data_IF_493612804228
#
_entry.id   IF_493612804228
#
_cell.length_a   1.000
_cell.length_b   1.000
_cell.length_c   1.000
_cell.angle_alpha   90.00
_cell.angle_beta   90.00
_cell.angle_gamma   90.00
#
_symmetry.space_group_name_H-M   'P 1'
#
loop_
_entity.id
_entity.type
_entity.pdbx_description
1 polymer ?
#
# COMPACT_ATOMS: atom_id res chain seq x y z
N UNK A 1 -13.66 -16.21 -4.76
CA UNK A 1 -14.42 -17.08 -4.06
C UNK A 1 -14.44 -16.73 -2.57
N UNK A 2 -15.10 -16.86 -1.92
CA UNK A 2 -14.86 -16.20 -0.48
C UNK A 2 -15.35 -17.40 0.72
N UNK A 3 -13.97 -17.63 1.82
CA UNK A 3 -14.02 -18.23 2.41
C UNK A 3 -14.61 -17.58 3.75
N UNK A 4 -15.25 -18.38 4.56
CA UNK A 4 -15.73 -18.15 5.66
C UNK A 4 -15.08 -17.60 6.85
N UNK A 5 -13.96 -17.95 7.10
CA UNK A 5 -13.06 -17.63 8.23
C UNK A 5 -12.22 -16.48 8.16
N UNK A 6 -11.46 -16.43 7.08
CA UNK A 6 -10.95 -14.52 6.43
C UNK A 6 -11.38 -13.82 5.32
N UNK A 7 -12.01 -14.15 4.51
CA UNK A 7 -12.58 -13.20 3.61
C UNK A 7 -12.99 -11.61 4.36
N UNK A 8 -14.07 -11.94 4.91
CA UNK A 8 -14.13 -10.53 5.92
C UNK A 8 -12.91 -9.69 6.61
N UNK A 9 -12.35 -10.52 7.52
CA UNK A 9 -11.63 -9.54 7.68
C UNK A 9 -10.13 -9.00 6.63
N UNK A 10 -10.00 -9.66 5.42
CA UNK A 10 -9.15 -9.30 4.51
C UNK A 10 -9.80 -8.20 4.18
N UNK A 11 -11.29 -8.21 4.03
CA UNK A 11 -11.99 -7.19 2.80
C UNK A 11 -11.83 -6.24 3.90
N UNK A 12 -12.10 -5.82 5.24
CA UNK A 12 -12.52 -4.81 6.20
C UNK A 12 -10.74 -4.07 5.81
N UNK A 13 -9.73 -4.67 6.21
CA UNK A 13 -8.56 -3.95 6.20
C UNK A 13 -8.48 -3.38 4.40
N UNK A 14 -9.18 -4.05 3.56
CA UNK A 14 -8.93 -3.32 2.38
C UNK A 14 -9.14 -1.94 2.11
N UNK A 15 -11.02 -1.86 2.95
CA UNK A 15 -11.48 -0.30 3.07
C UNK A 15 -10.02 0.73 4.21
N UNK A 16 -10.21 0.01 5.54
CA UNK A 16 -8.76 0.81 5.94
C UNK A 16 -8.02 1.33 5.09
N UNK A 17 -7.62 0.51 4.42
CA UNK A 17 -6.12 0.72 3.72
C UNK A 17 -6.57 1.23 2.08
N UNK A 18 -7.96 1.95 1.91
CA UNK A 18 -8.51 2.44 0.81
C UNK A 18 -7.94 3.86 0.22
N UNK A 19 -7.26 4.70 1.66
CA UNK A 19 -6.98 5.87 1.59
C UNK A 19 -5.22 6.09 1.33
N UNK A 20 -4.68 4.87 1.31
CA UNK A 20 -3.37 4.95 1.40
C UNK A 20 -2.76 6.00 2.04
N UNK A 21 -1.39 6.54 1.26
CA UNK A 21 -1.38 7.87 2.16
C UNK A 21 -1.81 8.93 1.52
N UNK A 22 -2.51 8.71 1.03
CA UNK A 22 -3.47 10.15 0.89
C UNK A 22 -4.32 10.40 1.54
N UNK A 23 -4.74 12.18 1.54
CA UNK A 23 -6.21 12.56 2.53
C UNK A 23 -7.29 13.06 1.30
N UNK A 24 -8.61 12.03 1.58
CA UNK A 24 -9.27 12.23 0.95
C UNK A 24 -10.70 13.10 1.68
N UNK A 25 -11.00 14.16 1.69
CA UNK A 25 -11.54 15.05 2.57
C UNK A 25 -13.41 14.40 2.58
N UNK A 26 -13.55 13.78 1.57
CA UNK A 26 -15.00 13.64 1.33
C UNK A 26 -14.72 12.40 0.38
N UNK A 27 -15.57 11.06 1.46
CA UNK A 27 -15.04 9.86 0.47
C UNK A 27 -16.10 8.91 1.43
N UNK A 28 -16.54 8.26 0.26
CA UNK A 28 -17.61 7.11 0.96
C UNK A 28 -16.48 5.58 0.20
N UNK A 29 -16.87 4.78 0.90
CA UNK A 29 -15.74 3.28 0.74
C UNK A 29 -16.86 2.25 1.27
N UNK A 30 -17.25 1.91 0.27
CA UNK A 30 -18.58 0.17 0.44
C UNK A 30 -17.60 -0.82 -0.03
N UNK A 31 -17.51 -1.80 0.71
CA UNK A 31 -16.94 -3.16 0.51
C UNK A 31 -18.25 -4.26 0.40
N UNK A 32 -18.19 -4.94 -0.76
CA UNK A 32 -18.96 -6.08 -0.92
C UNK A 32 -18.46 -7.45 -0.79
N UNK A 33 -18.56 -7.93 0.23
CA UNK A 33 -17.91 -9.73 0.02
C UNK A 33 -18.67 -10.73 -0.75
N UNK A 34 -18.80 -10.74 -1.95
CA UNK A 34 -19.32 -11.71 -2.98
C UNK A 34 -18.69 -12.81 -3.28
N UNK A 35 -20.00 -14.05 -3.20
CA UNK A 35 -19.53 -15.61 -3.10
C UNK A 35 -19.95 -15.40 -4.17
N UNK A 36 -18.57 -16.11 -5.13
CA UNK A 36 -18.12 -16.43 -6.64
C UNK A 36 -17.74 -17.77 -6.93
N UNK A 37 -17.84 -18.42 -7.93
CA UNK A 37 -17.29 -19.95 -8.71
C UNK A 37 -16.03 -19.91 -8.75
N UNK A 38 -15.28 -18.71 -7.97
CA UNK A 38 -14.08 -19.33 -8.20
C UNK A 38 -13.24 -19.46 -6.90
N UNK A 39 -12.29 -20.06 -6.69
CA UNK A 39 -11.56 -20.63 -5.53
C UNK A 39 -11.65 -19.48 -4.72
N UNK A 40 -11.95 -20.10 -3.44
CA UNK A 40 -11.72 -18.97 -2.21
C UNK A 40 -10.74 -18.27 -2.43
N UNK A 41 -11.03 -16.64 -1.58
CA UNK A 41 -9.71 -15.92 -1.48
C UNK A 41 -9.98 -15.41 -0.39
N UNK A 42 -8.39 -15.88 0.25
CA UNK A 42 -8.32 -15.62 2.10
C UNK A 42 -7.37 -15.11 1.72
N UNK A 43 -6.97 -15.32 3.69
CA UNK A 43 -5.65 -14.47 3.79
C UNK A 43 -4.01 -14.82 2.78
N UNK A 44 -3.41 -13.71 2.26
CA UNK A 44 -2.35 -13.23 1.79
C UNK A 44 -1.47 -12.21 2.53
N UNK A 45 -0.27 -12.28 2.77
CA UNK A 45 0.71 -11.33 3.29
C UNK A 45 0.08 -9.73 3.14
N UNK A 46 -0.25 -9.08 3.85
CA UNK A 46 -0.64 -7.56 3.74
C UNK A 46 -2.27 -7.40 4.28
N UNK A 47 -2.73 -8.83 3.79
CA UNK A 47 -4.28 -9.25 5.13
C UNK A 47 -4.74 -8.15 4.46
N UNK A 48 -5.21 -7.69 2.81
CA UNK A 48 -6.22 -6.96 2.30
C UNK A 48 -5.53 -4.88 2.23
N UNK A 49 -4.94 -4.93 2.91
CA UNK A 49 -4.33 -3.67 2.59
C UNK A 49 -3.24 -3.34 1.11
N UNK A 50 -2.89 -4.33 0.86
CA UNK A 50 -2.40 -4.34 -0.60
C UNK A 50 -3.27 -4.27 -1.70
N UNK A 51 -4.94 -4.69 -1.42
CA UNK A 51 -5.91 -4.37 -2.52
C UNK A 51 -6.33 -3.39 -2.15
N UNK A 52 -6.61 -2.22 -1.20
CA UNK A 52 -7.21 -0.90 -0.89
C UNK A 52 -6.47 -0.03 -1.46
N UNK A 53 -4.25 -0.10 -1.37
CA UNK A 53 -3.92 0.53 -2.12
C UNK A 53 -3.39 0.34 -3.98
N UNK A 54 -4.04 -0.80 -4.28
CA UNK A 54 -4.13 -1.26 -5.51
C UNK A 54 -5.48 -0.22 -6.46
N UNK A 55 -6.63 0.40 -5.46
CA UNK A 55 -7.61 0.53 -5.48
C UNK A 55 -7.40 2.48 -5.93
N UNK A 56 -7.17 2.70 -4.88
CA UNK A 56 -6.68 4.10 -5.28
C UNK A 56 -5.54 4.30 -5.75
N UNK A 57 -4.82 3.58 -5.95
CA UNK A 57 -2.91 3.95 -7.12
C UNK A 57 -3.86 3.84 -8.34
N UNK A 58 -4.66 3.38 -8.87
CA UNK A 58 -5.30 3.17 -9.87
C UNK A 58 -6.23 4.56 -10.26
N UNK A 59 -6.69 4.99 -9.36
CA UNK A 59 -7.51 6.04 -9.15
C UNK A 59 -7.11 7.30 -9.46
N UNK A 60 -5.84 7.10 -8.61
CA UNK A 60 -5.15 8.52 -9.40
C UNK A 60 -4.53 8.43 -10.20
N UNK A 61 -3.33 7.40 -10.75
CA UNK A 61 -3.43 6.94 -12.26
C UNK A 61 -4.16 7.11 -13.82
N UNK A 62 -5.79 7.03 -13.38
CA UNK A 62 -6.72 7.74 -13.88
C UNK A 62 -7.04 8.96 -14.24
N UNK A 63 -6.87 9.81 -12.88
CA UNK A 63 -7.13 11.53 -12.52
C UNK A 63 -6.16 11.70 -13.52
N UNK A 64 -4.68 11.60 -13.29
CA UNK A 64 -3.67 11.94 -13.96
C UNK A 64 -3.61 11.78 -15.21
N UNK A 65 -4.12 10.32 -15.93
CA UNK A 65 -4.12 10.77 -17.23
C UNK A 65 -5.39 11.71 -17.78
N UNK A 66 -6.21 11.56 -17.10
CA UNK A 66 -7.41 12.38 -17.58
C UNK A 66 -7.16 13.86 -17.40
N UNK A 67 -6.32 14.39 -16.77
CA UNK A 67 -5.48 15.73 -16.42
C UNK A 67 -4.68 15.92 -17.23
N UNK A 68 -4.00 14.98 -17.91
CA UNK A 68 -2.48 15.33 -19.03
C UNK A 68 -1.78 15.64 -18.18
N UNK A 69 -1.31 15.32 -16.55
CA UNK A 69 -0.14 14.93 -15.79
C UNK A 69 0.30 14.31 -15.24
N UNK A 70 1.60 14.43 -14.58
CA UNK A 70 2.75 13.03 -14.22
C UNK A 70 1.77 12.60 -12.95
N UNK A 71 1.55 11.44 -12.76
CA UNK A 71 1.21 10.56 -11.91
C UNK A 71 1.71 10.81 -10.28
N UNK A 72 2.95 11.26 -10.39
CA UNK A 72 3.80 11.39 -9.02
C UNK A 72 3.45 12.95 -8.61
N UNK A 73 3.21 13.93 -9.49
CA UNK A 73 2.10 15.16 -9.20
C UNK A 73 0.96 15.02 -8.53
N UNK A 74 0.34 14.20 -8.69
CA UNK A 74 -0.74 13.94 -9.06
C UNK A 74 -1.01 13.50 -7.75
N UNK A 75 -0.60 12.36 -6.99
CA UNK A 75 -0.05 11.85 -5.62
C UNK A 75 0.76 12.55 -4.85
N UNK A 76 1.89 13.39 -5.12
CA UNK A 76 1.97 14.43 -3.76
C UNK A 76 1.57 15.47 -3.59
N UNK A 77 0.77 16.12 -4.56
CA UNK A 77 -0.58 16.66 -4.11
C UNK A 77 -1.83 16.79 -3.03
N UNK A 78 -1.90 15.12 -3.28
CA UNK A 78 -3.12 14.57 -2.33
C UNK A 78 -2.46 14.26 -0.97
N UNK A 79 -1.47 13.51 -0.74
CA UNK A 79 -1.11 13.16 1.02
C UNK A 79 -1.20 13.70 1.60
N UNK A 80 -0.69 13.20 2.67
CA UNK A 80 -1.79 13.27 3.91
C UNK A 80 -0.49 14.91 4.12
N UNK A 81 -1.04 15.70 5.36
CA UNK A 81 -0.55 16.58 5.85
C UNK A 81 0.39 16.10 7.09
N UNK A 82 1.10 17.19 7.76
CA UNK A 82 2.08 16.83 9.00
C UNK A 82 1.00 17.47 10.32
N UNK A 83 0.17 18.01 10.05
CA UNK A 83 -0.31 19.27 11.02
C UNK A 83 -1.87 19.38 10.70
N UNK A 84 -2.32 19.79 9.26
CA UNK A 84 -3.69 19.70 8.80
C UNK A 84 -3.25 18.35 7.56
N UNK A 85 -4.78 18.25 7.57
CA UNK A 85 -4.92 16.89 6.70
C UNK A 85 -4.89 15.56 7.17
N UNK A 86 -4.14 15.86 8.35
CA UNK A 86 -3.14 14.75 8.77
C UNK A 86 -4.42 13.34 9.45
N UNK A 87 -5.71 13.55 9.52
CA UNK A 87 -6.52 12.58 9.86
C UNK A 87 -7.01 11.67 8.93
N UNK A 88 -7.07 10.51 8.83
CA UNK A 88 -7.66 9.53 8.32
C UNK A 88 -9.18 9.22 7.79
N UNK A 89 -9.63 8.69 7.05
CA UNK A 89 -11.30 8.44 6.66
C UNK A 89 -12.19 7.54 8.21
N UNK A 90 -11.10 7.41 8.40
CA UNK A 90 -11.79 6.56 9.91
C UNK A 90 -10.96 7.07 10.91
N UNK A 91 -11.04 8.09 11.09
CA UNK A 91 -10.78 9.46 12.53
C UNK A 91 -9.69 8.78 13.23
N UNK A 92 -7.99 8.57 12.61
CA UNK A 92 -6.95 8.20 13.07
C UNK A 92 -6.27 9.17 12.73
N UNK A 93 -5.00 9.88 13.48
CA UNK A 93 -4.49 10.94 13.23
C UNK A 93 -3.21 9.94 12.29
N UNK A 94 -2.49 10.73 11.71
CA UNK A 94 -1.32 10.50 10.89
C UNK A 94 -0.25 11.07 11.57
N UNK A 95 0.16 10.21 12.38
CA UNK A 95 1.94 10.63 13.05
C UNK A 95 2.82 10.01 12.05
N UNK A 96 3.92 10.88 12.40
CA UNK A 96 5.22 9.98 11.84
C UNK A 96 5.37 10.42 10.44
N UNK A 97 4.73 11.42 9.99
CA UNK A 97 4.56 11.24 8.39
C UNK A 97 6.18 11.99 7.70
N UNK A 98 6.52 11.17 7.32
CA UNK A 98 8.21 11.33 6.15
C UNK A 98 8.00 11.29 4.98
N UNK A 99 6.59 11.47 4.25
CA UNK A 99 6.35 10.88 2.88
C UNK A 99 7.03 12.49 2.22
N UNK A 100 6.75 13.44 2.92
CA UNK A 100 6.98 15.06 2.16
C UNK A 100 8.28 15.06 2.44
N UNK A 101 9.52 13.91 2.82
CA UNK A 101 10.88 13.91 2.94
C UNK A 101 11.08 12.71 1.71
N UNK A 102 10.38 11.76 2.00
CA UNK A 102 11.36 10.68 1.32
C UNK A 102 10.97 10.48 -0.26
N UNK A 103 9.91 11.24 -0.53
CA UNK A 103 9.46 10.99 -2.59
C UNK A 103 10.20 12.23 -3.02
N UNK A 104 10.11 13.19 -2.47
CA UNK A 104 11.24 13.86 -3.09
C UNK A 104 12.70 13.39 -3.40
N UNK A 105 13.20 13.06 -2.04
CA UNK A 105 14.78 12.54 -1.74
C UNK A 105 14.53 11.40 -3.09
N UNK A 106 13.87 9.83 -2.98
CA UNK A 106 13.51 9.07 -3.88
C UNK A 106 13.61 9.59 -5.15
N UNK A 107 12.96 10.63 -5.22
CA UNK A 107 12.36 11.33 -6.84
C UNK A 107 13.87 11.63 -7.49
N UNK A 108 14.43 12.14 -6.40
CA UNK A 108 15.63 13.00 -6.88
C UNK A 108 17.22 11.49 -7.46
N UNK A 109 17.08 10.66 -6.36
CA UNK A 109 18.08 9.65 -6.45
C UNK A 109 17.93 9.16 -7.10
N UNK A 110 16.79 8.56 -7.86
CA UNK A 110 16.41 7.75 -9.07
C UNK A 110 16.06 7.95 -10.28
N UNK A 111 16.83 9.44 -10.31
CA UNK A 111 16.92 10.25 -12.10
C UNK A 111 14.96 10.24 -11.97
N UNK A 112 13.71 10.16 -11.36
CA UNK A 112 12.82 10.05 -11.96
C UNK A 112 12.36 10.47 -12.35
N UNK A 113 12.39 11.47 -13.36
CA UNK A 113 12.17 12.93 -14.57
C UNK A 113 13.03 12.41 -15.43
N UNK A 114 13.87 11.58 -15.75
CA UNK A 114 15.07 11.50 -16.34
C UNK A 114 14.49 10.38 -17.23
N UNK A 115 14.37 9.62 -16.06
CA UNK A 115 14.08 7.93 -16.66
C UNK A 115 12.42 7.84 -17.46
N UNK A 116 11.57 8.92 -16.43
CA UNK A 116 10.01 9.22 -17.43
C UNK A 116 10.12 9.40 -18.86
N UNK A 117 11.35 10.30 -19.39
CA UNK A 117 11.53 10.91 -20.48
C UNK A 117 11.85 10.07 -21.44
N UNK A 118 13.13 9.14 -20.72
CA UNK A 118 13.21 8.59 -21.63
C UNK A 118 12.45 7.16 -21.39
N UNK A 119 11.67 6.69 -20.99
CA UNK A 119 10.13 5.76 -21.37
C UNK A 119 9.66 6.90 -22.11
N UNK A 120 9.04 7.88 -21.96
CA UNK A 120 8.28 8.51 -22.97
C UNK A 120 8.66 8.20 -24.86
N UNK A 121 10.12 8.63 -24.80
CA UNK A 121 11.03 8.63 -25.74
C UNK A 121 11.12 7.40 -26.58
N UNK A 122 11.09 6.12 -25.59
CA UNK A 122 10.89 4.73 -26.00
C UNK A 122 9.51 4.44 -26.51
N UNK A 123 8.27 5.11 -25.69
CA UNK A 123 7.01 4.44 -25.87
C UNK A 123 6.71 4.74 -27.40
N UNK A 124 7.20 6.22 -27.92
CA UNK A 124 7.03 7.00 -29.09
C UNK A 124 7.51 5.97 -30.02
N UNK A 125 8.70 5.61 -30.04
CA UNK A 125 9.35 4.55 -31.07
C UNK A 125 8.78 2.95 -31.17
N UNK A 126 8.17 2.72 -30.14
CA UNK A 126 7.96 0.94 -30.16
C UNK A 126 6.16 0.94 -29.55
N UNK A 127 5.67 0.62 -30.80
CA UNK A 127 4.14 0.59 -30.63
C UNK A 127 3.52 -0.62 -30.09
N UNK A 128 4.51 -1.75 -30.26
CA UNK A 128 4.00 -3.01 -29.41
C UNK A 128 4.03 -3.34 -27.54
N UNK A 129 5.64 -3.09 -27.73
CA UNK A 129 6.13 -3.36 -25.95
C UNK A 129 6.20 -1.59 -25.85
N UNK A 130 5.73 -1.60 -24.67
CA UNK A 130 5.83 -0.12 -23.70
C UNK A 130 6.73 -0.39 -22.40
N UNK A 131 6.97 0.50 -22.08
CA UNK A 131 7.77 0.45 -20.71
C UNK A 131 6.92 1.44 -20.25
N UNK A 132 6.48 1.09 -18.38
CA UNK A 132 6.40 2.26 -17.38
C UNK A 132 7.34 2.64 -16.64
N UNK A 133 6.86 3.28 -15.89
CA UNK A 133 7.76 3.95 -14.81
C UNK A 133 6.58 4.59 -13.38
N UNK A 134 6.35 4.03 -12.27
CA UNK A 134 6.03 5.12 -11.21
C UNK A 134 6.76 4.76 -10.07
N UNK A 135 6.25 5.95 -8.76
CA UNK A 135 6.96 6.04 -7.83
C UNK A 135 5.59 6.23 -7.02
N UNK A 136 5.40 5.04 -5.85
CA UNK A 136 3.87 5.21 -4.99
C UNK A 136 4.71 5.26 -3.71
N UNK A 137 3.91 5.61 -3.10
CA UNK A 137 3.82 5.64 -1.67
C UNK A 137 2.99 4.72 -0.39
N UNK A 138 3.65 4.21 0.22
CA UNK A 138 2.96 3.43 1.03
C UNK A 138 2.59 3.84 2.85
N UNK A 139 1.42 4.21 3.08
CA UNK A 139 1.10 4.05 4.34
C UNK A 139 0.48 2.64 4.81
N UNK A 140 1.18 2.01 5.65
CA UNK A 140 0.71 0.58 5.83
C UNK A 140 0.50 0.75 7.61
N UNK A 141 -0.65 -0.05 8.16
CA UNK A 141 -0.74 -0.60 9.45
C UNK A 141 -0.41 -1.99 9.97
N UNK A 142 0.52 -1.71 10.86
CA UNK A 142 1.53 -3.46 11.01
C UNK A 142 0.47 -3.64 12.54
N UNK A 143 -0.66 -4.28 12.54
CA UNK A 143 -1.07 -4.79 13.45
C UNK A 143 -2.33 -5.47 13.75
N UNK A 144 -3.03 -6.21 14.37
CA UNK A 144 -4.21 -6.55 14.89
C UNK A 144 -5.19 -5.88 15.80
N UNK A 145 -6.05 -5.01 15.13
CA UNK A 145 -7.18 -3.99 16.11
C UNK A 145 -7.31 -4.66 17.57
N UNK A 146 -7.81 -5.93 17.04
CA UNK A 146 -7.84 -6.92 18.49
C UNK A 146 -6.47 -7.17 19.19
N UNK A 147 -6.12 -5.83 20.31
CA UNK A 147 -4.45 -6.29 20.95
C UNK A 147 -4.07 -7.27 21.47
N UNK A 148 -4.86 -8.48 21.85
CA UNK A 148 -4.60 -9.92 22.32
C UNK A 148 -3.65 -10.73 21.24
N UNK A 149 -4.01 -10.37 19.89
CA UNK A 149 -3.50 -11.23 18.69
C UNK A 149 -2.05 -10.42 18.79
N UNK A 150 -2.05 -9.07 19.75
CA UNK A 150 -0.18 -8.43 18.99
C UNK A 150 0.96 -8.79 19.74
N UNK A 151 0.72 -10.48 19.63
CA UNK A 151 1.60 -11.17 20.42
C UNK A 151 2.88 -11.73 19.61
N UNK A 152 4.14 -12.17 20.33
CA UNK A 152 5.25 -12.42 19.28
C UNK A 152 5.82 -13.35 20.81
N UNK A 153 6.26 -14.86 20.54
CA UNK A 153 7.41 -15.40 21.35
C UNK A 153 8.36 -15.68 20.54
N UNK A 154 9.44 -16.28 21.33
CA UNK A 154 10.41 -16.84 20.65
C UNK A 154 11.10 -18.29 21.37
N UNK A 155 11.83 -18.35 20.58
CA UNK A 155 12.46 -20.40 21.49
C UNK A 155 13.77 -20.20 20.70
N UNK A 156 14.63 -20.56 21.54
CA UNK A 156 16.21 -20.50 21.34
C UNK A 156 16.84 -21.59 21.68
N UNK A 157 16.88 -22.67 20.85
CA UNK A 157 17.75 -23.98 21.58
C UNK A 157 19.61 -23.78 20.85
N UNK A 158 20.32 -23.99 22.38
CA UNK A 158 21.11 -24.28 22.28
C UNK A 158 21.95 -25.73 21.81
N UNK A 159 22.43 -26.43 21.18
CA UNK A 159 22.54 -27.92 21.21
C UNK A 159 24.69 -27.69 21.20
N UNK A 160 24.82 -29.09 21.88
CA UNK A 160 25.89 -29.24 22.53
C UNK A 160 27.21 -28.98 21.49
N UNK A 161 26.77 -29.10 20.43
CA UNK A 161 27.53 -28.92 18.93
C UNK A 161 28.21 -27.43 19.30
N UNK A 162 27.21 -26.13 19.90
CA UNK A 162 27.42 -24.93 19.34
C UNK A 162 26.52 -24.39 18.60
N UNK A 163 25.47 -25.05 18.08
CA UNK A 163 24.83 -24.94 16.99
C UNK A 163 23.86 -24.08 17.25
N UNK A 164 22.76 -23.07 17.08
CA UNK A 164 21.68 -22.73 17.54
C UNK A 164 20.87 -22.83 16.57
N UNK A 165 19.56 -23.12 17.33
CA UNK A 165 18.11 -22.67 16.51
C UNK A 165 17.26 -21.91 16.94
N UNK A 166 17.23 -20.89 15.86
CA UNK A 166 15.88 -19.68 16.50
C UNK A 166 14.56 -20.00 15.98
N UNK A 167 13.54 -20.37 16.63
CA UNK A 167 12.07 -20.13 15.99
C UNK A 167 11.71 -18.74 16.83
N UNK A 168 10.93 -18.25 16.04
CA UNK A 168 10.05 -17.13 16.69
C UNK A 168 8.83 -16.46 15.93
N UNK A 169 8.00 -16.34 16.81
CA UNK A 169 6.38 -15.81 16.11
C UNK A 169 6.50 -14.16 15.34
N UNK A 170 7.79 -13.31 15.02
CA UNK A 170 7.30 -12.37 14.77
C UNK A 170 7.31 -12.90 13.03
N UNK A 171 6.40 -11.99 12.67
CA UNK A 171 6.06 -12.01 11.18
C UNK A 171 6.24 -10.46 10.66
N UNK A 172 5.57 -10.40 8.84
CA UNK A 172 6.11 -9.08 8.85
C UNK A 172 5.83 -8.15 9.29
#
# INVERSE_FOLDING_TARGET
GFSADLSGPVCDRAVFHADNAYYLENVVIESHRCRTHLQSHTAFRGFGGPQGVIAIETILGDIARALGRDALDVRLANLYGTTERNVTHYQMPVEDNILHDLLPKLALSAQYRRRQEAVLAWNARNPVLKRGLALTPVKFGISFTATLFNQAGALVHVYTDGSVQVNHGGTE
#
